data_IF_698283406122
#
_entry.id   IF_698283406122
#
_cell.length_a   1.000
_cell.length_b   1.000
_cell.length_c   1.000
_cell.angle_alpha   90.00
_cell.angle_beta   90.00
_cell.angle_gamma   90.00
#
_symmetry.space_group_name_H-M   'P 1'
#
loop_
_entity.id
_entity.type
_entity.pdbx_description
1 polymer ?
#
# COMPACT_ATOMS: atom_id res chain seq x y z
N UNK A 1 -22.92 3.27 9.10
CA UNK A 1 -22.38 3.14 7.64
C UNK A 1 -22.15 4.89 7.12
N UNK A 2 -23.18 5.42 6.52
CA UNK A 2 -22.54 6.68 6.75
C UNK A 2 -21.93 7.90 7.57
N UNK A 3 -22.15 8.06 8.46
CA UNK A 3 -20.85 8.60 9.56
C UNK A 3 -19.91 8.33 9.56
N UNK A 4 -19.37 7.03 9.27
CA UNK A 4 -18.16 6.15 8.58
C UNK A 4 -17.50 6.60 7.84
N UNK A 5 -18.20 6.25 7.09
CA UNK A 5 -18.27 7.34 5.25
C UNK A 5 -17.74 8.41 5.14
N UNK A 6 -18.47 9.82 5.72
CA UNK A 6 -18.24 10.68 5.98
C UNK A 6 -17.18 11.49 6.48
N UNK A 7 -16.82 10.59 7.41
CA UNK A 7 -15.86 10.71 8.41
C UNK A 7 -14.18 10.57 7.27
N UNK A 8 -14.37 9.30 6.55
CA UNK A 8 -13.61 8.86 5.51
C UNK A 8 -13.17 9.92 4.43
N UNK A 9 -14.29 10.37 4.07
CA UNK A 9 -14.50 11.57 2.72
C UNK A 9 -13.97 12.86 3.59
N UNK A 10 -14.02 13.37 4.46
CA UNK A 10 -13.63 14.29 5.19
C UNK A 10 -12.42 14.36 5.97
N UNK A 11 -11.72 13.42 5.67
CA UNK A 11 -10.77 13.18 7.25
C UNK A 11 -9.98 14.44 7.15
N UNK A 12 -9.92 15.04 8.75
CA UNK A 12 -8.87 16.72 8.76
C UNK A 12 -7.11 15.75 8.16
N UNK A 13 -6.95 16.95 7.85
CA UNK A 13 -5.63 16.67 7.52
C UNK A 13 -4.59 16.08 8.46
N UNK A 14 -4.52 16.81 9.95
CA UNK A 14 -4.21 16.30 11.38
C UNK A 14 -4.35 14.71 11.28
N UNK A 15 -5.04 14.08 10.89
CA UNK A 15 -5.79 12.90 11.51
C UNK A 15 -4.82 11.86 10.14
N UNK A 16 -5.29 12.06 9.05
CA UNK A 16 -4.43 11.40 7.81
C UNK A 16 -2.87 11.26 8.41
N UNK A 17 -2.62 12.39 8.47
CA UNK A 17 -0.89 12.97 8.66
C UNK A 17 -0.62 11.97 10.15
N UNK A 18 -1.38 11.74 11.02
CA UNK A 18 -1.17 11.03 12.47
C UNK A 18 -1.61 9.59 12.36
N UNK A 19 -2.15 9.06 11.34
CA UNK A 19 -2.14 8.03 10.73
C UNK A 19 -0.77 7.21 10.34
N UNK A 20 -0.69 8.41 9.35
CA UNK A 20 0.49 7.92 7.83
C UNK A 20 1.54 8.22 9.07
N UNK A 21 1.94 9.01 9.15
CA UNK A 21 3.32 9.52 10.31
C UNK A 21 3.35 8.31 11.64
N UNK A 22 2.55 7.48 12.54
CA UNK A 22 2.37 6.49 13.69
C UNK A 22 2.13 5.22 12.89
N UNK A 23 1.47 5.26 11.80
CA UNK A 23 1.78 3.64 11.26
C UNK A 23 3.55 3.57 11.22
N UNK A 24 4.41 4.91 9.88
CA UNK A 24 5.94 4.79 10.15
C UNK A 24 6.71 4.33 11.04
N UNK A 25 6.14 5.62 11.99
CA UNK A 25 7.04 5.16 13.42
C UNK A 25 6.74 4.38 14.32
N UNK A 26 5.95 3.36 13.66
CA UNK A 26 5.53 2.30 14.87
C UNK A 26 6.06 0.80 14.25
N UNK A 27 6.35 0.88 12.61
CA UNK A 27 6.57 -0.54 11.92
C UNK A 27 8.58 -0.20 12.64
N UNK A 28 8.74 1.71 12.15
CA UNK A 28 10.29 1.90 12.10
C UNK A 28 10.98 1.69 13.84
N UNK A 29 10.34 1.65 14.73
CA UNK A 29 10.44 0.85 16.10
C UNK A 29 10.49 -0.30 16.12
N UNK A 30 9.61 -0.84 15.68
CA UNK A 30 9.39 -2.58 15.65
C UNK A 30 10.82 -3.27 14.69
N UNK A 31 11.24 -2.61 13.36
CA UNK A 31 12.08 -2.90 13.11
C UNK A 31 13.48 -2.16 13.24
N UNK A 32 13.42 -1.12 14.48
CA UNK A 32 14.61 -1.26 15.55
C UNK A 32 15.14 -1.83 16.74
N UNK A 33 14.01 -2.75 16.84
CA UNK A 33 13.98 -3.28 18.35
C UNK A 33 14.19 -4.84 17.56
N UNK A 34 14.04 -5.53 16.14
CA UNK A 34 13.99 -6.80 15.80
C UNK A 34 15.92 -7.17 15.88
N UNK A 35 16.55 -6.14 15.79
CA UNK A 35 17.83 -6.55 15.28
C UNK A 35 18.91 -6.48 16.44
N UNK A 36 18.03 -5.94 17.38
CA UNK A 36 19.44 -5.64 18.56
C UNK A 36 19.17 -7.19 18.74
N UNK A 37 19.13 -8.63 18.43
CA UNK A 37 19.25 -9.72 19.01
C UNK A 37 20.21 -10.70 18.41
N UNK A 38 21.04 -10.18 17.20
CA UNK A 38 22.00 -11.18 16.18
C UNK A 38 23.13 -10.04 16.31
N UNK A 39 23.98 -10.94 16.96
CA UNK A 39 25.25 -11.13 16.91
C UNK A 39 26.43 -11.62 16.07
N UNK A 40 26.65 -10.55 15.56
CA UNK A 40 28.10 -11.11 14.85
C UNK A 40 28.06 -11.79 13.61
N UNK A 41 27.60 -11.18 12.57
CA UNK A 41 28.00 -12.16 10.96
C UNK A 41 28.90 -11.21 9.68
N UNK A 42 29.41 -12.24 9.10
CA UNK A 42 30.37 -10.88 7.53
C UNK A 42 30.12 -10.24 7.16
N UNK A 43 29.71 -9.02 7.09
CA UNK A 43 28.75 -8.04 6.76
C UNK A 43 28.87 -7.47 5.89
N UNK A 44 29.57 -7.36 4.53
CA UNK A 44 29.71 -6.61 3.33
C UNK A 44 29.08 -7.55 2.06
N UNK A 45 28.98 -8.88 1.76
CA UNK A 45 28.99 -9.66 0.69
C UNK A 45 27.18 -9.94 0.48
N UNK A 46 26.88 -10.08 2.13
CA UNK A 46 25.63 -10.32 2.30
C UNK A 46 24.44 -9.33 1.78
N UNK A 47 24.72 -8.05 2.70
CA UNK A 47 24.39 -6.84 2.01
C UNK A 47 24.13 -6.50 0.78
N UNK A 48 25.63 -6.90 0.15
CA UNK A 48 25.28 -6.63 -1.39
C UNK A 48 24.46 -7.46 -2.12
N UNK A 49 24.19 -8.39 -1.58
CA UNK A 49 23.17 -9.67 -1.61
C UNK A 49 21.67 -9.06 -2.13
N UNK A 50 21.17 -8.81 -0.51
CA UNK A 50 20.48 -8.13 -0.14
C UNK A 50 19.92 -7.47 -0.63
N UNK A 51 20.63 -6.04 -0.63
CA UNK A 51 20.34 -4.80 -1.69
C UNK A 51 19.95 -5.30 -3.13
N UNK A 52 20.77 -5.79 -3.87
CA UNK A 52 20.82 -6.72 -4.90
C UNK A 52 19.21 -7.30 -5.43
N UNK A 53 18.67 -7.68 -4.00
CA UNK A 53 17.44 -8.54 -4.45
C UNK A 53 16.18 -7.63 -3.90
N UNK A 54 16.60 -6.40 -2.70
CA UNK A 54 15.75 -5.07 -2.89
C UNK A 54 15.53 -4.07 -4.11
N UNK A 55 16.82 -4.07 -5.05
CA UNK A 55 16.45 -3.48 -6.01
C UNK A 55 16.04 -3.65 -7.26
N UNK A 56 16.28 -5.22 -7.48
CA UNK A 56 14.99 -5.99 -8.56
C UNK A 56 13.80 -6.40 -7.88
N UNK A 57 13.51 -5.85 -7.12
CA UNK A 57 12.17 -6.33 -6.35
C UNK A 57 11.69 -4.36 -6.42
N UNK A 58 12.34 -3.90 -6.80
CA UNK A 58 11.67 -2.49 -6.53
C UNK A 58 11.51 -1.82 -8.33
N UNK A 59 12.47 -2.77 -9.09
CA UNK A 59 12.69 -2.75 -10.36
C UNK A 59 11.66 -3.50 -11.07
N UNK A 60 11.04 -4.48 -10.68
CA UNK A 60 9.87 -5.11 -10.92
C UNK A 60 8.57 -4.24 -10.36
N UNK A 61 8.33 -4.30 -8.96
CA UNK A 61 7.55 -3.78 -8.70
C UNK A 61 6.72 -2.49 -9.19
N UNK A 62 8.08 -1.39 -9.35
CA UNK A 62 7.46 -0.13 -9.48
C UNK A 62 6.92 0.00 -10.89
N UNK A 63 7.41 -0.67 -11.98
CA UNK A 63 6.88 -0.90 -13.58
C UNK A 63 5.21 -1.66 -13.38
N UNK A 64 5.14 -2.75 -12.56
CA UNK A 64 3.89 -2.94 -12.29
C UNK A 64 3.09 -2.38 -11.45
N UNK A 65 3.10 -1.36 -10.43
CA UNK A 65 2.78 -0.78 -10.12
C UNK A 65 2.09 0.55 -10.87
N UNK A 66 3.13 1.01 -12.05
CA UNK A 66 2.37 1.89 -12.95
C UNK A 66 1.51 1.22 -14.40
N UNK A 67 1.81 -0.05 -14.59
CA UNK A 67 0.95 -0.72 -15.25
C UNK A 67 -0.68 -0.81 -14.45
N UNK A 68 -0.53 -1.20 -13.67
CA UNK A 68 -1.58 -1.59 -12.58
C UNK A 68 -2.47 0.32 -12.62
N UNK A 69 -1.55 1.39 -12.33
CA UNK A 69 -2.13 2.45 -12.47
C UNK A 69 -2.95 2.60 -13.71
N UNK A 70 -2.28 2.18 -14.64
CA UNK A 70 -2.22 2.91 -15.88
C UNK A 70 -3.79 2.11 -16.32
N UNK A 71 -3.65 0.55 -16.25
CA UNK A 71 -5.07 -0.13 -16.43
C UNK A 71 -6.00 0.15 -15.47
N UNK A 72 -6.10 0.58 -14.23
CA UNK A 72 -7.03 0.93 -13.68
C UNK A 72 -7.79 2.38 -14.15
N UNK A 73 -7.33 3.39 -14.63
CA UNK A 73 -7.51 4.52 -15.25
C UNK A 73 -7.79 4.03 -16.65
N UNK A 74 -7.74 3.12 -17.42
CA UNK A 74 -7.98 2.95 -18.51
C UNK A 74 -9.76 2.15 -18.14
N UNK A 75 -9.84 1.35 -17.58
CA UNK A 75 -10.84 0.53 -16.93
C UNK A 75 -11.63 1.61 -16.48
N UNK A 76 -11.92 2.59 -15.56
CA UNK A 76 -12.68 3.68 -15.44
C UNK A 76 -12.91 4.33 -16.63
N UNK A 77 -11.79 4.87 -17.51
CA UNK A 77 -12.50 5.56 -18.77
C UNK A 77 -13.45 4.67 -19.84
N UNK A 78 -13.41 3.62 -19.91
CA UNK A 78 -13.63 2.51 -20.60
C UNK A 78 -15.04 1.69 -19.83
N UNK A 79 -14.87 2.62 -18.54
CA UNK A 79 -16.58 1.72 -17.96
C UNK A 79 -16.76 0.40 -17.55
N UNK A 80 -15.46 -0.31 -17.74
CA UNK A 80 -15.29 -1.78 -17.62
C UNK A 80 -14.90 -2.50 -16.52
N UNK A 81 -15.75 -3.53 -16.30
CA UNK A 81 -15.30 -3.43 -14.60
C UNK A 81 -16.46 -4.70 -14.34
N UNK A 82 -16.53 -5.12 -13.37
CA UNK A 82 -17.53 -5.35 -12.68
C UNK A 82 -18.58 -4.23 -12.18
N UNK A 83 -17.68 -3.52 -11.61
CA UNK A 83 -18.53 -2.73 -10.91
C UNK A 83 -19.48 -1.37 -11.64
N UNK A 84 -18.86 -1.06 -13.23
CA UNK A 84 -19.35 -0.27 -14.53
C UNK A 84 -20.84 -1.57 -14.65
N UNK A 85 -20.64 -2.83 -14.58
CA UNK A 85 -21.88 -4.02 -15.11
C UNK A 85 -22.72 -4.42 -14.29
N UNK A 86 -22.75 -4.48 -13.13
CA UNK A 86 -23.72 -4.61 -12.13
C UNK A 86 -24.64 -3.16 -11.46
N UNK A 87 -25.73 -3.36 -11.12
CA UNK A 87 -26.61 -2.21 -10.77
C UNK A 87 -25.93 -1.35 -9.55
N UNK A 88 -25.97 -0.95 -9.07
CA UNK A 88 -25.63 0.27 -7.73
C UNK A 88 -26.41 -0.52 -6.36
N UNK A 89 -25.76 -0.78 -5.76
CA UNK A 89 -25.47 -1.77 -4.79
C UNK A 89 -25.01 -0.82 -3.57
N UNK A 90 -25.11 -1.45 -2.21
CA UNK A 90 -24.76 -0.69 -1.23
C UNK A 90 -23.42 -0.90 -0.95
N UNK A 91 -22.26 0.28 -0.57
CA UNK A 91 -21.05 0.46 -0.77
C UNK A 91 -20.69 -0.83 -0.23
N UNK A 92 -21.22 -1.17 0.91
CA UNK A 92 -20.26 -2.47 1.70
C UNK A 92 -19.56 -3.60 0.37
N UNK A 93 -20.62 -3.75 -0.45
CA UNK A 93 -20.98 -4.79 -1.88
C UNK A 93 -19.96 -4.47 -2.66
N UNK A 94 -20.14 -3.19 -3.05
CA UNK A 94 -18.78 -2.52 -4.04
C UNK A 94 -17.59 -2.60 -3.48
N UNK A 95 -17.06 -2.20 -2.21
CA UNK A 95 -15.94 -2.36 -1.86
C UNK A 95 -15.31 -3.92 -2.02
N UNK A 96 -16.11 -5.19 -1.57
CA UNK A 96 -16.08 -6.09 -1.94
C UNK A 96 -15.50 -6.37 -3.21
N UNK A 97 -16.38 -6.26 -4.29
CA UNK A 97 -16.04 -6.54 -5.56
C UNK A 97 -15.34 -5.22 -6.43
N UNK A 98 -15.01 -4.25 -6.17
CA UNK A 98 -13.38 -3.66 -6.99
C UNK A 98 -12.33 -3.92 -6.21
#
# INVERSE_FOLDING_TARGET
MESIVNYFESIPPLHRTLILVGGIAFFWILEMVIPLFDLKYHKGKHAAVNIFFTLTTIAVNFPLAFLLLSTSDWALEHSFGLLFWLPSMPLWLEVLVA
#
